data_IF_555913944615
#
_entry.id   IF_555913944615
#
_cell.length_a   1.000
_cell.length_b   1.000
_cell.length_c   1.000
_cell.angle_alpha   90.00
_cell.angle_beta   90.00
_cell.angle_gamma   90.00
#
_symmetry.space_group_name_H-M   'P 1'
#
loop_
_entity.id
_entity.type
_entity.pdbx_description
1 polymer ?
#
# COMPACT_ATOMS: atom_id res chain seq x y z
N UNK A 1 -3.70 25.17 -11.15
CA UNK A 1 -5.07 24.88 -10.54
C UNK A 1 -6.62 25.38 -11.62
N UNK A 2 -7.44 24.74 -12.79
CA UNK A 2 -8.58 25.30 -13.15
C UNK A 2 -9.75 25.34 -12.47
N UNK A 3 -10.39 26.13 -12.40
CA UNK A 3 -11.53 26.71 -12.26
C UNK A 3 -12.68 25.53 -11.12
N UNK A 4 -12.87 24.61 -11.88
CA UNK A 4 -13.56 23.61 -11.69
C UNK A 4 -12.94 23.11 -10.41
N UNK A 5 -11.44 22.64 -10.70
CA UNK A 5 -10.79 22.00 -9.52
C UNK A 5 -10.24 22.56 -8.24
N UNK A 6 -10.67 24.14 -8.40
CA UNK A 6 -10.01 25.02 -7.14
C UNK A 6 -11.63 25.35 -6.46
N UNK A 7 -12.92 25.24 -7.68
CA UNK A 7 -14.17 25.26 -6.82
C UNK A 7 -13.83 23.65 -5.51
N UNK A 8 -13.62 22.19 -6.43
CA UNK A 8 -13.66 21.42 -5.73
C UNK A 8 -12.83 20.94 -4.30
N UNK A 9 -11.52 22.27 -4.53
CA UNK A 9 -10.87 22.16 -3.57
C UNK A 9 -11.50 23.31 -2.18
N UNK A 10 -11.75 24.42 -2.64
CA UNK A 10 -12.13 24.89 -1.71
C UNK A 10 -13.60 24.59 -0.74
N UNK A 11 -14.47 23.57 -1.71
CA UNK A 11 -15.25 22.71 -0.99
C UNK A 11 -14.31 21.73 0.01
N UNK A 12 -14.02 20.85 -0.27
CA UNK A 12 -13.05 20.36 0.67
C UNK A 12 -12.50 20.81 1.99
N UNK A 13 -12.27 22.39 1.41
CA UNK A 13 -10.64 23.14 2.38
C UNK A 13 -12.10 23.44 3.65
N UNK A 14 -13.33 24.34 3.12
CA UNK A 14 -14.85 24.61 3.78
C UNK A 14 -15.09 23.67 4.86
N UNK A 15 -15.17 21.99 4.25
CA UNK A 15 -15.95 20.89 4.86
C UNK A 15 -15.18 20.39 6.00
N UNK A 16 -13.43 20.39 5.57
CA UNK A 16 -12.78 19.74 6.58
C UNK A 16 -11.87 20.73 7.79
N UNK A 17 -12.13 21.93 7.26
CA UNK A 17 -11.23 22.84 8.44
C UNK A 17 -11.92 22.36 9.85
N UNK A 18 -12.91 22.34 10.06
CA UNK A 18 -12.72 22.40 11.44
C UNK A 18 -12.77 20.54 12.24
N UNK A 19 -12.27 19.89 11.26
CA UNK A 19 -11.94 18.33 11.59
C UNK A 19 -10.66 18.81 12.18
N UNK A 20 -9.78 19.44 11.09
CA UNK A 20 -8.39 19.69 11.04
C UNK A 20 -7.60 20.73 12.65
N UNK A 21 -9.02 21.65 12.71
CA UNK A 21 -8.50 22.59 13.95
C UNK A 21 -8.84 21.78 15.32
N UNK A 22 -9.60 20.79 15.44
CA UNK A 22 -9.69 19.70 16.92
C UNK A 22 -9.31 18.83 17.30
N UNK A 23 -8.16 18.84 15.85
CA UNK A 23 -7.04 17.10 15.75
C UNK A 23 -5.95 17.72 15.68
N UNK A 24 -5.61 18.95 15.22
CA UNK A 24 -4.05 19.48 15.08
C UNK A 24 -4.22 21.04 15.51
N UNK A 25 -2.43 21.09 15.61
CA UNK A 25 -2.35 22.85 16.02
C UNK A 25 -2.14 23.53 14.92
N UNK A 26 -2.34 25.17 15.00
CA UNK A 26 -2.94 26.12 14.07
C UNK A 26 -1.74 25.87 12.95
N UNK A 27 -0.46 25.14 13.48
CA UNK A 27 0.87 24.93 12.27
C UNK A 27 0.61 24.20 11.53
N UNK A 28 0.53 23.04 12.55
CA UNK A 28 0.31 21.71 11.75
C UNK A 28 -0.71 21.93 10.13
N UNK A 29 -2.13 22.18 10.79
CA UNK A 29 -3.04 22.82 10.20
C UNK A 29 -2.94 23.68 8.48
N UNK A 30 -1.85 25.14 8.87
CA UNK A 30 -1.57 25.20 7.69
C UNK A 30 -0.38 24.97 6.97
N UNK A 31 0.64 23.81 7.88
CA UNK A 31 1.52 23.40 7.07
C UNK A 31 0.74 22.07 5.71
N UNK A 32 -0.32 21.26 6.68
CA UNK A 32 -0.90 20.53 6.09
C UNK A 32 -2.08 20.69 4.77
N UNK A 33 -2.54 22.32 4.55
CA UNK A 33 -2.98 23.11 3.60
C UNK A 33 -2.14 23.17 2.67
N UNK A 34 -1.08 23.82 2.64
CA UNK A 34 -0.11 24.39 1.98
C UNK A 34 0.39 23.14 1.16
N UNK A 35 0.42 21.90 1.73
CA UNK A 35 1.00 20.51 0.89
C UNK A 35 0.15 19.84 0.38
N UNK A 36 -0.81 20.67 0.41
CA UNK A 36 -2.53 19.74 -0.14
C UNK A 36 -2.94 20.51 -1.32
N UNK A 37 -2.72 21.88 -1.04
CA UNK A 37 -2.98 22.68 -2.43
C UNK A 37 -1.76 22.29 -3.79
N UNK A 38 -0.78 22.13 -2.99
CA UNK A 38 0.18 22.10 -3.78
C UNK A 38 0.46 20.64 -4.51
N UNK A 39 -0.41 19.81 -4.40
CA UNK A 39 -0.76 18.46 -5.10
C UNK A 39 -1.90 17.73 -4.88
N UNK A 40 -2.94 18.68 -5.32
CA UNK A 40 -4.63 19.05 -5.23
C UNK A 40 -4.26 18.70 -6.76
N UNK A 41 -3.80 19.00 -7.60
CA UNK A 41 -4.03 19.04 -9.21
C UNK A 41 -3.99 17.74 -9.60
N UNK A 42 -2.66 17.30 -9.24
CA UNK A 42 -2.41 15.84 -9.62
C UNK A 42 -3.37 14.74 -8.55
N UNK A 43 -3.33 14.84 -7.43
CA UNK A 43 -4.59 13.84 -6.57
C UNK A 43 -6.26 13.77 -7.76
N UNK A 44 -6.55 15.00 -7.87
CA UNK A 44 -7.78 15.17 -8.51
C UNK A 44 -7.96 14.83 -9.94
N UNK A 45 -6.88 14.99 -10.79
CA UNK A 45 -6.99 14.51 -12.24
C UNK A 45 -6.88 12.96 -11.84
N UNK A 46 -5.91 12.07 -10.64
CA UNK A 46 -5.92 10.61 -11.00
C UNK A 46 -6.84 10.20 -10.42
N UNK A 47 -7.65 10.81 -9.74
CA UNK A 47 -8.59 10.05 -8.98
C UNK A 47 -10.09 10.44 -10.20
N UNK A 48 -9.85 11.62 -10.62
CA UNK A 48 -11.13 11.82 -11.87
C UNK A 48 -10.72 10.79 -12.98
N UNK A 49 -9.88 10.85 -13.51
CA UNK A 49 -9.52 9.48 -14.37
C UNK A 49 -10.03 8.55 -14.08
N UNK A 50 -9.32 7.88 -12.96
CA UNK A 50 -9.97 6.04 -12.51
C UNK A 50 -11.60 6.01 -11.82
N UNK A 51 -11.88 7.71 -11.47
CA UNK A 51 -13.39 7.34 -10.63
C UNK A 51 -14.25 8.58 -10.97
N UNK A 52 -14.08 9.19 -11.89
CA UNK A 52 -14.60 10.84 -12.09
C UNK A 52 -16.53 10.22 -12.85
N UNK A 53 -16.38 8.55 -13.64
CA UNK A 53 -17.99 8.77 -14.47
C UNK A 53 -18.71 7.94 -13.43
N UNK A 54 -17.79 7.77 -11.47
CA UNK A 54 -18.87 7.35 -10.95
C UNK A 54 -19.90 8.59 -10.24
N UNK A 55 -21.27 8.09 -9.93
CA UNK A 55 -22.32 8.51 -9.24
C UNK A 55 -21.75 9.05 -7.66
N UNK A 56 -21.02 8.51 -7.16
CA UNK A 56 -20.36 8.64 -5.69
C UNK A 56 -18.97 9.26 -5.76
N UNK A 57 -18.11 9.82 -7.10
CA UNK A 57 -17.23 10.23 -6.66
C UNK A 57 -16.43 11.02 -5.78
N UNK A 58 -17.30 12.04 -5.84
CA UNK A 58 -17.13 13.36 -4.68
C UNK A 58 -17.08 12.52 -3.48
N UNK A 59 -17.92 11.88 -2.75
CA UNK A 59 -18.25 11.16 -1.76
C UNK A 59 -17.09 10.54 -1.21
N UNK A 60 -16.25 9.41 -2.41
CA UNK A 60 -15.20 9.02 -2.40
C UNK A 60 -13.58 9.54 -2.15
N UNK A 61 -13.71 10.92 -2.78
CA UNK A 61 -12.67 11.18 -2.41
C UNK A 61 -13.05 12.54 -1.38
N UNK A 62 -13.70 12.85 -0.86
CA UNK A 62 -14.39 13.28 0.46
C UNK A 62 -13.61 11.93 1.66
N UNK A 63 -14.13 10.84 1.47
CA UNK A 63 -13.70 9.56 2.12
C UNK A 63 -12.14 9.37 1.95
N UNK A 64 -11.15 9.72 1.22
CA UNK A 64 -10.04 9.20 1.06
C UNK A 64 -9.26 10.48 1.80
N UNK A 65 -10.01 12.18 1.53
CA UNK A 65 -9.32 13.31 1.92
C UNK A 65 -9.16 12.72 3.62
N UNK A 66 -10.10 12.83 4.37
CA UNK A 66 -10.27 11.83 5.52
C UNK A 66 -9.86 11.36 5.93
N UNK A 67 -9.65 10.09 5.71
CA UNK A 67 -8.36 9.40 5.71
C UNK A 67 -6.59 10.00 5.55
N UNK A 68 -6.40 11.10 4.81
CA UNK A 68 -5.31 11.69 4.90
C UNK A 68 -5.13 12.61 5.85
N UNK A 69 -6.20 13.38 6.41
CA UNK A 69 -6.09 13.98 7.41
C UNK A 69 -6.14 13.08 8.91
N UNK A 70 -6.66 12.63 8.86
CA UNK A 70 -6.39 11.59 9.79
C UNK A 70 -5.24 10.78 10.39
N UNK A 71 -4.34 10.32 8.85
CA UNK A 71 -3.10 10.01 9.01
C UNK A 71 -1.97 10.93 9.36
N UNK A 72 -2.16 12.44 8.81
CA UNK A 72 -1.47 13.58 9.44
C UNK A 72 -1.71 14.01 10.43
N UNK A 73 -2.46 14.06 11.43
CA UNK A 73 -2.64 14.45 12.38
C UNK A 73 -1.99 13.21 13.51
N UNK A 74 -1.63 11.89 13.28
CA UNK A 74 -1.47 11.14 13.49
C UNK A 74 0.21 10.94 13.64
N UNK A 75 0.31 11.65 12.39
CA UNK A 75 2.09 11.72 11.90
C UNK A 75 3.18 11.65 13.19
N UNK A 76 4.26 11.25 13.44
CA UNK A 76 5.01 11.28 14.56
C UNK A 76 5.78 12.89 14.20
N UNK A 77 5.92 14.13 14.88
CA UNK A 77 6.68 15.04 15.07
C UNK A 77 7.93 15.33 14.03
N UNK A 78 8.76 14.14 14.17
CA UNK A 78 10.27 14.21 13.71
C UNK A 78 9.47 13.84 12.30
N UNK A 79 8.60 12.98 12.10
CA UNK A 79 8.50 12.76 10.51
C UNK A 79 8.04 13.64 9.90
N UNK A 80 7.13 14.72 10.56
CA UNK A 80 6.58 15.93 9.73
C UNK A 80 7.91 16.78 9.19
N UNK A 81 8.57 17.19 10.33
CA UNK A 81 10.09 17.66 9.85
C UNK A 81 10.57 17.38 8.68
N UNK A 82 11.12 16.02 8.67
CA UNK A 82 11.74 14.96 7.43
C UNK A 82 10.58 15.38 6.57
N UNK A 83 9.46 14.89 6.50
CA UNK A 83 8.95 15.90 4.99
C UNK A 83 9.08 16.97 4.51
N UNK A 84 8.95 17.88 5.38
CA UNK A 84 9.42 19.94 5.08
C UNK A 84 10.84 19.47 4.21
N UNK A 85 11.57 18.93 5.35
CA UNK A 85 13.12 18.90 4.71
C UNK A 85 13.02 18.10 3.18
N UNK A 86 12.75 17.13 2.90
CA UNK A 86 12.64 16.17 1.62
C UNK A 86 11.67 17.40 1.21
N UNK A 87 10.86 17.85 1.03
CA UNK A 87 9.81 18.90 0.16
C UNK A 87 10.94 19.87 -0.75
N UNK A 88 11.93 20.42 0.44
CA UNK A 88 13.03 21.28 -0.46
C UNK A 88 13.94 20.90 -0.73
N UNK A 89 14.14 19.39 -0.53
CA UNK A 89 15.11 18.73 -0.84
C UNK A 89 14.84 17.83 -2.50
N UNK A 90 13.53 17.74 -3.11
CA UNK A 90 12.79 17.37 -3.67
C UNK A 90 13.33 15.96 -4.78
N UNK A 91 14.67 15.63 -4.24
CA UNK A 91 15.75 15.12 -5.55
C UNK A 91 16.80 14.17 -4.38
N UNK A 92 16.42 14.53 -3.03
CA UNK A 92 17.37 14.00 -2.30
C UNK A 92 17.50 12.48 -1.86
N UNK A 93 16.68 11.22 -3.08
CA UNK A 93 16.67 10.30 -3.39
C UNK A 93 17.52 9.79 -4.35
N UNK A 94 17.72 10.51 -5.25
CA UNK A 94 18.45 10.99 -6.49
C UNK A 94 19.92 11.22 -6.13
N UNK A 95 20.54 11.67 -4.75
CA UNK A 95 22.30 12.17 -4.46
C UNK A 95 23.07 10.95 -4.98
N UNK A 96 23.95 11.19 -5.00
CA UNK A 96 25.20 10.21 -5.31
C UNK A 96 25.82 9.66 -3.81
N UNK A 97 25.33 9.89 -2.82
CA UNK A 97 25.07 9.27 -1.46
C UNK A 97 24.24 8.36 -1.17
N UNK A 98 23.32 8.17 -2.11
CA UNK A 98 22.09 7.37 -1.78
C UNK A 98 22.52 6.14 -1.71
N UNK A 99 23.34 4.63 -0.83
CA UNK A 99 23.83 3.85 -1.27
C UNK A 99 22.72 3.01 -0.83
N UNK A 100 22.46 1.92 -1.20
CA UNK A 100 21.07 0.97 -0.85
C UNK A 100 21.55 -0.18 -0.66
N UNK A 101 21.25 -0.76 0.84
CA UNK A 101 21.47 -2.00 0.90
C UNK A 101 20.04 -3.13 1.09
N UNK A 102 19.22 -4.28 0.20
CA UNK A 102 18.53 -4.91 0.61
C UNK A 102 18.77 -6.19 0.89
N UNK A 103 17.98 -6.33 1.72
CA UNK A 103 18.41 -8.08 2.22
C UNK A 103 17.04 -8.59 3.01
N UNK A 104 16.15 -9.47 3.14
CA UNK A 104 15.89 -10.62 4.43
C UNK A 104 16.26 -9.74 5.42
N UNK A 105 15.39 -9.82 6.40
CA UNK A 105 15.83 -9.58 8.38
C UNK A 105 16.33 -10.95 8.50
N UNK A 106 15.36 -11.48 8.47
CA UNK A 106 16.00 -12.85 8.98
C UNK A 106 17.55 -13.84 8.55
N UNK A 107 17.34 -13.26 7.20
CA UNK A 107 19.20 -13.85 6.73
C UNK A 107 20.21 -13.04 6.81
N UNK A 108 19.77 -11.69 7.46
CA UNK A 108 20.88 -10.50 7.52
C UNK A 108 21.06 -10.71 8.72
N UNK A 109 20.54 -10.53 9.63
CA UNK A 109 20.40 -10.26 11.25
C UNK A 109 19.48 -11.37 12.17
N UNK A 110 18.69 -12.27 11.51
CA UNK A 110 17.69 -12.99 11.75
C UNK A 110 17.00 -12.55 12.59
N UNK A 111 16.59 -11.37 13.19
CA UNK A 111 15.36 -10.58 13.53
C UNK A 111 15.28 -8.84 12.90
N UNK A 112 14.82 -8.32 13.59
CA UNK A 112 14.37 -7.24 14.29
C UNK A 112 15.61 -6.36 14.79
N UNK A 113 15.73 -7.19 16.04
CA UNK A 113 16.71 -6.41 16.74
C UNK A 113 18.08 -6.83 17.08
N UNK A 114 18.53 -7.60 15.87
CA UNK A 114 19.58 -7.87 15.21
C UNK A 114 20.08 -7.21 13.97
N UNK A 115 18.94 -6.56 13.44
CA UNK A 115 19.10 -5.63 12.31
C UNK A 115 19.60 -4.21 13.16
N UNK A 116 18.71 -3.78 14.34
CA UNK A 116 19.50 -2.58 14.87
C UNK A 116 20.98 -3.11 15.83
N UNK A 117 21.26 -4.17 16.05
CA UNK A 117 22.68 -4.40 16.27
C UNK A 117 23.76 -4.26 15.18
N UNK A 118 23.10 -4.47 13.46
CA UNK A 118 23.90 -4.07 12.80
C UNK A 118 24.07 -2.67 12.29
N UNK A 119 23.58 -1.36 12.41
CA UNK A 119 23.49 -0.40 12.21
C UNK A 119 24.91 0.33 11.84
N UNK A 120 25.55 0.37 12.89
CA UNK A 120 27.27 0.54 12.67
C UNK A 120 27.82 -0.03 11.68
N UNK A 121 27.57 -1.35 11.71
CA UNK A 121 28.42 -1.98 9.80
C UNK A 121 27.47 -1.24 8.98
N UNK A 122 26.15 -1.19 8.92
CA UNK A 122 25.97 -0.26 7.49
C UNK A 122 26.06 1.27 7.41
N UNK A 123 26.69 1.85 8.03
CA UNK A 123 27.42 2.87 8.15
C UNK A 123 28.65 2.65 7.55
N UNK A 124 29.46 2.01 8.18
CA UNK A 124 30.80 1.72 7.95
C UNK A 124 31.17 1.16 6.71
N UNK A 125 29.67 0.80 5.76
CA UNK A 125 29.84 0.45 4.26
C UNK A 125 29.01 1.39 3.34
N UNK A 126 28.41 3.07 4.45
CA UNK A 126 28.49 4.00 3.67
C UNK A 126 26.93 3.79 3.57
N UNK A 127 25.93 3.47 3.79
CA UNK A 127 24.48 2.87 3.48
C UNK A 127 23.69 3.95 3.92
N UNK A 128 23.03 4.52 2.96
CA UNK A 128 21.90 5.49 3.15
C UNK A 128 20.52 5.05 3.52
N UNK A 129 20.27 3.76 2.71
CA UNK A 129 19.13 3.25 2.11
C UNK A 129 18.89 2.09 2.35
N UNK A 130 18.24 1.47 3.51
CA UNK A 130 18.36 -0.11 4.29
C UNK A 130 16.82 -0.57 3.57
N UNK A 131 16.59 -1.40 2.36
CA UNK A 131 15.35 -2.33 1.96
C UNK A 131 15.51 -3.40 2.81
N UNK A 132 14.35 -3.34 3.86
CA UNK A 132 14.05 -5.13 4.25
C UNK A 132 12.74 -5.72 3.40
N UNK A 133 13.21 -6.21 2.54
CA UNK A 133 12.31 -7.46 2.47
C UNK A 133 11.50 -8.07 2.85
N UNK A 134 9.90 -8.41 2.22
CA UNK A 134 8.78 -8.56 3.32
C UNK A 134 9.05 -9.03 4.02
N UNK A 135 8.55 -8.06 5.15
CA UNK A 135 8.50 -8.64 6.62
C UNK A 135 6.99 -8.25 7.21
N UNK A 136 6.11 -8.02 6.57
CA UNK A 136 4.88 -8.13 7.44
C UNK A 136 4.40 -10.02 7.22
N UNK A 137 3.47 -10.03 8.48
CA UNK A 137 3.00 -11.19 8.14
C UNK A 137 2.60 -12.07 6.93
N UNK A 138 3.27 -13.53 6.77
CA UNK A 138 2.40 -13.99 5.16
C UNK A 138 1.88 -15.31 6.00
N UNK A 139 1.25 -16.17 4.83
CA UNK A 139 0.49 -17.03 5.28
C UNK A 139 1.44 -17.92 5.62
N UNK A 140 0.83 -18.92 6.35
CA UNK A 140 1.28 -20.07 6.71
C UNK A 140 1.50 -20.99 5.67
N UNK A 141 2.43 -21.90 5.54
CA UNK A 141 3.21 -22.75 4.43
C UNK A 141 3.66 -22.03 3.07
N UNK A 142 3.84 -22.35 1.94
CA UNK A 142 4.39 -21.45 0.32
C UNK A 142 3.95 -20.23 1.22
N UNK A 143 4.45 -18.69 0.49
CA UNK A 143 4.47 -17.62 0.79
C UNK A 143 5.12 -16.87 0.15
N UNK A 144 5.85 -17.15 -0.79
CA UNK A 144 6.17 -16.56 -2.06
C UNK A 144 7.32 -15.43 -2.03
N UNK A 145 8.07 -16.04 -0.53
CA UNK A 145 9.03 -15.14 -0.07
C UNK A 145 8.18 -14.17 0.68
N UNK A 146 7.47 -14.46 1.38
CA UNK A 146 6.83 -13.14 1.99
C UNK A 146 5.81 -12.43 0.84
N UNK A 147 5.91 -12.54 0.15
CA UNK A 147 4.65 -11.57 -0.87
C UNK A 147 3.34 -11.91 -0.98
N UNK A 148 3.09 -13.30 0.12
CA UNK A 148 1.65 -13.39 0.11
C UNK A 148 1.30 -13.30 1.53
N UNK A 149 0.90 -12.19 1.27
CA UNK A 149 0.82 -11.57 2.74
C UNK A 149 -0.94 -11.90 3.35
N UNK A 150 -0.88 -12.47 4.56
CA UNK A 150 -2.26 -12.59 5.43
C UNK A 150 -2.78 -11.62 6.60
N UNK A 151 -1.62 -10.87 7.10
CA UNK A 151 -1.42 -9.72 7.45
C UNK A 151 -0.96 -8.38 7.37
N UNK A 152 -1.35 -7.29 6.68
CA UNK A 152 -0.27 -6.23 6.55
C UNK A 152 0.26 -5.14 7.69
N UNK A 153 -0.40 -5.54 8.89
CA UNK A 153 -0.30 -4.88 9.92
C UNK A 153 0.40 -5.28 11.01
N UNK A 154 0.84 -6.59 10.67
CA UNK A 154 1.48 -7.38 12.14
C UNK A 154 2.91 -7.58 11.40
N UNK A 155 4.02 -7.65 11.92
CA UNK A 155 5.29 -8.09 11.56
C UNK A 155 4.99 -9.48 11.61
N UNK A 156 5.80 -10.79 10.65
CA UNK A 156 6.29 -11.99 10.78
C UNK A 156 6.72 -11.98 12.37
N UNK A 157 5.80 -12.88 12.97
CA UNK A 157 6.35 -13.17 14.14
C UNK A 157 7.58 -13.69 14.83
N UNK A 158 8.39 -14.17 13.83
CA UNK A 158 9.65 -14.44 14.40
C UNK A 158 10.76 -13.63 14.10
N UNK A 159 10.29 -12.65 13.33
CA UNK A 159 11.26 -11.19 13.47
C UNK A 159 10.76 -10.23 13.97
N UNK A 160 10.02 -10.24 15.19
CA UNK A 160 9.12 -9.12 15.93
C UNK A 160 8.35 -8.73 15.85
N UNK A 161 8.17 -7.16 16.37
CA UNK A 161 6.44 -6.72 16.62
C UNK A 161 6.77 -5.37 15.64
N UNK A 162 5.68 -5.11 15.80
CA UNK A 162 5.02 -3.83 14.77
C UNK A 162 6.01 -2.61 15.76
N UNK A 163 6.22 -3.00 17.20
CA UNK A 163 7.33 -1.63 17.62
C UNK A 163 8.14 -1.94 17.89
N UNK A 164 9.04 -2.84 17.74
CA UNK A 164 10.22 -3.54 16.77
C UNK A 164 10.76 -2.70 15.66
N UNK A 165 9.91 -3.05 14.91
CA UNK A 165 9.90 -2.47 13.19
C UNK A 165 10.25 -0.47 13.84
N UNK A 166 9.08 0.14 14.74
CA UNK A 166 8.87 1.40 15.03
C UNK A 166 10.23 2.02 15.53
N UNK A 167 10.78 1.06 16.56
CA UNK A 167 12.49 1.48 17.38
C UNK A 167 13.07 1.35 15.99
N UNK A 168 13.75 0.04 15.31
CA UNK A 168 14.53 0.20 14.44
C UNK A 168 14.00 1.63 13.39
N UNK A 169 13.11 1.69 13.25
CA UNK A 169 13.00 3.01 12.25
C UNK A 169 13.44 4.09 12.51
N UNK A 170 13.17 4.53 13.90
CA UNK A 170 13.55 5.69 14.76
C UNK A 170 15.95 5.69 14.65
N UNK A 171 15.73 4.60 15.16
CA UNK A 171 17.58 4.21 15.16
C UNK A 171 18.05 4.47 14.16
N UNK A 172 17.52 4.02 12.97
CA UNK A 172 17.75 4.09 11.65
C UNK A 172 17.94 5.40 10.89
N UNK A 173 16.74 6.36 11.26
CA UNK A 173 16.25 7.70 10.72
C UNK A 173 17.49 8.65 11.15
N UNK A 174 17.39 8.31 12.96
CA UNK A 174 18.83 9.17 13.43
C UNK A 174 20.60 9.12 13.27
N UNK A 175 20.15 8.15 12.16
CA UNK A 175 22.02 7.64 12.06
C UNK A 175 21.90 8.26 10.21
N UNK A 176 20.74 8.54 9.77
CA UNK A 176 20.55 9.11 8.40
C UNK A 176 20.50 7.70 7.29
N UNK A 177 19.86 6.69 8.00
CA UNK A 177 19.72 5.62 7.00
C UNK A 177 18.32 5.56 6.61
N UNK A 178 17.25 5.89 5.47
CA UNK A 178 16.09 5.66 5.05
C UNK A 178 15.90 3.98 5.15
N UNK A 179 14.62 3.91 5.62
CA UNK A 179 13.91 2.46 5.73
C UNK A 179 12.99 2.33 4.81
N UNK A 180 13.39 1.63 3.52
CA UNK A 180 12.24 1.07 2.57
C UNK A 180 11.79 -0.30 3.47
N UNK A 181 10.24 -0.31 2.43
CA UNK A 181 9.71 -1.38 2.92
C UNK A 181 8.72 -2.12 1.76
N UNK A 182 8.76 -2.83 1.57
CA UNK A 182 7.76 -3.26 0.52
C UNK A 182 6.17 -3.27 1.20
N UNK A 183 5.63 -3.00 -0.33
CA UNK A 183 4.11 -3.05 0.19
C UNK A 183 3.56 -3.32 -1.44
N UNK A 184 3.15 -4.56 -0.67
CA UNK A 184 2.23 -5.54 -1.89
C UNK A 184 0.81 -5.06 -2.10
N UNK A 185 0.78 -4.51 -3.26
CA UNK A 185 -0.37 -4.09 -4.10
C UNK A 185 -1.54 -4.88 -4.60
N UNK A 186 -1.02 -5.39 -5.57
CA UNK A 186 -1.82 -6.67 -6.09
C UNK A 186 -2.44 -7.11 -5.81
N UNK A 187 -2.26 -7.98 -4.54
CA UNK A 187 -3.20 -8.93 -4.08
C UNK A 187 -2.67 -9.01 -2.96
N UNK A 188 -3.99 -10.09 -1.65
CA UNK A 188 -3.87 -10.67 -0.44
C UNK A 188 -3.48 -11.89 -0.79
N UNK A 189 -3.42 -13.03 0.38
CA UNK A 189 -3.28 -14.30 0.60
C UNK A 189 -4.77 -13.88 0.91
N UNK A 190 -5.13 -15.60 0.60
CA UNK A 190 -6.47 -16.02 1.13
C UNK A 190 -6.62 -16.00 2.54
N UNK A 191 -5.47 -16.02 3.47
CA UNK A 191 -5.90 -16.33 4.31
C UNK A 191 -5.77 -14.83 5.02
N UNK A 192 -5.89 -13.70 4.38
CA UNK A 192 -5.99 -12.93 4.94
C UNK A 192 -7.54 -11.99 5.33
N UNK A 193 -7.63 -11.05 6.15
CA UNK A 193 -9.31 -10.90 6.70
C UNK A 193 -9.69 -10.91 5.40
N UNK A 194 -9.81 -10.11 4.64
CA UNK A 194 -10.94 -9.42 3.53
C UNK A 194 -10.83 -10.48 2.69
N UNK A 195 -10.57 -11.91 2.58
CA UNK A 195 -10.52 -12.77 1.56
C UNK A 195 -11.18 -13.59 2.05
N UNK A 196 -11.51 -14.16 3.92
CA UNK A 196 -11.80 -14.61 4.66
C UNK A 196 -13.35 -14.15 4.62
N UNK A 197 -13.32 -13.05 4.63
CA UNK A 197 -14.38 -12.17 4.89
C UNK A 197 -15.35 -12.56 3.37
N UNK A 198 -15.02 -12.51 2.18
CA UNK A 198 -15.37 -12.57 0.51
C UNK A 198 -15.86 -14.27 1.03
N UNK A 199 -15.15 -15.21 1.39
CA UNK A 199 -15.11 -16.94 1.60
C UNK A 199 -16.54 -16.59 2.40
N UNK A 200 -16.76 -16.06 3.26
CA UNK A 200 -18.05 -15.92 4.21
C UNK A 200 -19.60 -15.34 3.39
N UNK A 201 -18.71 -15.16 2.16
CA UNK A 201 -20.36 -14.34 1.21
C UNK A 201 -20.55 -12.76 1.86
N UNK A 202 -19.59 -11.97 2.39
CA UNK A 202 -19.79 -10.58 2.26
C UNK A 202 -20.07 -10.19 1.62
N UNK A 203 -20.70 -9.24 1.04
CA UNK A 203 -20.92 -8.84 -0.37
C UNK A 203 -19.95 -7.68 -0.58
N UNK A 204 -19.48 -6.77 0.91
CA UNK A 204 -18.65 -5.77 0.93
C UNK A 204 -17.01 -6.10 -0.16
N UNK A 205 -17.13 -7.24 1.38
CA UNK A 205 -15.51 -8.09 1.08
C UNK A 205 -15.33 -8.91 -0.63
N UNK A 206 -16.70 -9.61 -0.84
CA UNK A 206 -16.09 -10.01 -2.50
C UNK A 206 -16.38 -8.97 -3.61
N UNK A 207 -16.52 -7.78 -3.34
CA UNK A 207 -16.39 -6.67 -4.27
C UNK A 207 -14.78 -6.61 -4.42
N UNK A 208 -13.80 -6.84 -3.48
CA UNK A 208 -12.68 -6.72 -3.57
C UNK A 208 -11.49 -7.15 -4.18
N UNK A 209 -12.04 -7.89 -4.44
CA UNK A 209 -11.56 -9.05 -5.57
C UNK A 209 -12.12 -8.98 -6.94
N UNK A 210 -11.42 -9.54 -7.81
CA UNK A 210 -12.49 -10.12 -9.57
C UNK A 210 -12.73 -11.43 -9.32
N UNK A 211 -14.30 -11.78 -8.91
CA UNK A 211 -14.47 -13.19 -8.82
C UNK A 211 -15.39 -13.36 -9.84
N UNK A 212 -15.54 -14.73 -10.39
CA UNK A 212 -16.65 -15.02 -11.77
C UNK A 212 -17.31 -16.32 -11.55
N UNK A 213 -18.65 -16.36 -11.97
CA UNK A 213 -19.32 -17.34 -11.60
C UNK A 213 -19.05 -18.39 -12.29
N UNK A 214 -18.64 -18.46 -13.76
CA UNK A 214 -18.84 -18.80 -14.90
C UNK A 214 -17.36 -18.61 -15.68
N UNK A 215 -16.75 -19.45 -16.92
CA UNK A 215 -15.48 -19.66 -17.33
C UNK A 215 -15.93 -19.03 -18.91
N UNK A 216 -16.64 -18.26 -18.84
CA UNK A 216 -17.06 -17.92 -20.14
C UNK A 216 -15.86 -16.85 -20.58
N UNK A 217 -15.94 -15.87 -19.87
CA UNK A 217 -15.11 -14.50 -20.21
C UNK A 217 -13.70 -14.73 -19.81
N UNK A 218 -13.74 -16.11 -18.80
CA UNK A 218 -12.11 -16.34 -18.59
C UNK A 218 -11.27 -17.35 -19.58
N UNK A 219 -11.73 -17.94 -19.99
CA UNK A 219 -11.48 -18.96 -21.69
C UNK A 219 -11.27 -17.73 -22.57
N UNK A 220 -11.81 -16.79 -22.84
CA UNK A 220 -11.82 -15.84 -24.05
C UNK A 220 -10.46 -14.86 -23.71
N UNK A 221 -10.34 -14.45 -22.21
CA UNK A 221 -8.91 -14.33 -21.48
C UNK A 221 -7.54 -14.75 -21.94
N UNK A 222 -7.63 -16.21 -21.39
CA UNK A 222 -6.47 -16.91 -21.31
C UNK A 222 -6.07 -17.51 -22.85
N UNK A 223 -7.10 -17.52 -23.52
CA UNK A 223 -6.24 -17.98 -25.21
C UNK A 223 -5.56 -16.89 -25.74
N UNK A 224 -5.68 -15.39 -25.12
CA UNK A 224 -5.04 -14.29 -25.65
C UNK A 224 -4.24 -13.53 -25.11
N UNK A 225 -3.91 -14.33 -24.01
CA UNK A 225 -3.06 -13.52 -23.05
C UNK A 225 -1.86 -14.08 -22.19
N UNK A 226 -0.96 -13.65 -22.30
CA UNK A 226 0.24 -14.87 -21.72
C UNK A 226 0.33 -14.84 -19.80
N UNK A 227 0.50 -15.99 -19.79
CA UNK A 227 0.52 -16.26 -17.98
C UNK A 227 1.76 -16.06 -17.21
N UNK A 228 1.54 -15.20 -15.76
CA UNK A 228 2.83 -15.09 -15.27
C UNK A 228 3.57 -16.17 -14.98
N UNK A 229 2.79 -17.00 -14.17
CA UNK A 229 2.93 -18.36 -13.60
C UNK A 229 2.36 -19.55 -13.99
N UNK A 230 2.54 -19.76 -15.35
CA UNK A 230 1.57 -20.94 -15.42
C UNK A 230 1.84 -22.19 -15.19
N UNK A 231 2.60 -22.24 -14.22
CA UNK A 231 3.15 -23.71 -13.27
C UNK A 231 2.05 -23.83 -11.72
N UNK A 232 2.14 -22.12 -11.62
CA UNK A 232 1.57 -22.06 -10.12
C UNK A 232 -0.23 -21.67 -10.35
N UNK A 233 -0.66 -20.93 -11.02
CA UNK A 233 -1.31 -20.03 -11.39
C UNK A 233 -2.20 -20.30 -12.78
N UNK A 234 -3.00 -21.87 -13.14
CA UNK A 234 -2.74 -21.65 -14.57
C UNK A 234 -3.85 -20.83 -15.24
N UNK A 235 -4.12 -20.12 -15.94
CA UNK A 235 -4.59 -19.50 -16.43
C UNK A 235 -5.47 -18.30 -15.98
N UNK A 236 -4.54 -17.97 -14.78
CA UNK A 236 -4.48 -16.89 -14.05
C UNK A 236 -5.96 -16.65 -13.21
N UNK A 237 -7.00 -18.03 -13.55
CA UNK A 237 -7.79 -17.85 -12.85
C UNK A 237 -8.18 -19.20 -11.91
N UNK A 238 -8.39 -19.34 -10.02
CA UNK A 238 -8.36 -20.42 -9.24
C UNK A 238 -10.02 -20.59 -8.61
N UNK A 239 -9.99 -21.86 -8.88
CA UNK A 239 -11.80 -21.70 -8.18
C UNK A 239 -11.49 -22.09 -6.94
N UNK A 240 -12.55 -21.60 -6.49
CA UNK A 240 -12.71 -21.43 -4.94
C UNK A 240 -14.51 -21.99 -4.85
N UNK A 241 -13.94 -23.22 -4.32
CA UNK A 241 -15.49 -24.13 -4.01
C UNK A 241 -16.48 -23.59 -3.02
N UNK A 242 -15.63 -23.26 -1.80
CA UNK A 242 -16.75 -22.29 -0.85
C UNK A 242 -17.10 -21.17 -0.98
N UNK A 243 -16.26 -20.52 -1.89
CA UNK A 243 -16.68 -19.06 -1.98
C UNK A 243 -18.10 -18.04 -2.31
N UNK A 244 -19.05 -18.13 -1.39
CA UNK A 244 -19.86 -17.22 -1.12
C UNK A 244 -21.12 -18.35 -1.08
N UNK A 245 -20.69 -19.84 -0.58
CA UNK A 245 -22.01 -20.61 -0.93
C UNK A 245 -21.87 -21.37 -1.88
N UNK A 246 -21.53 -20.66 -3.26
CA UNK A 246 -21.82 -21.47 -4.61
C UNK A 246 -20.42 -21.86 -5.39
N UNK A 247 -19.49 -21.33 -5.13
CA UNK A 247 -17.68 -21.54 -5.38
C UNK A 247 -17.86 -20.07 -6.58
N UNK A 248 -16.93 -19.67 -6.98
CA UNK A 248 -16.38 -18.78 -7.61
C UNK A 248 -15.22 -18.95 -8.16
N UNK A 249 -14.55 -18.75 -9.32
CA UNK A 249 -13.33 -18.21 -9.56
C UNK A 249 -12.97 -16.65 -9.43
N UNK A 250 -12.09 -16.71 -8.78
CA UNK A 250 -10.94 -15.77 -8.60
C UNK A 250 -10.07 -15.28 -9.25
N UNK A 251 -9.29 -13.97 -10.23
CA UNK A 251 -8.26 -13.72 -10.41
C UNK A 251 -7.06 -13.66 -9.54
N UNK A 252 -6.26 -14.74 -9.99
CA UNK A 252 -5.02 -15.12 -9.26
C UNK A 252 -3.95 -14.98 -10.09
N UNK A 253 -3.15 -13.81 -10.29
CA UNK A 253 -2.00 -13.35 -11.35
C UNK A 253 -0.74 -14.65 -10.86
N UNK A 254 -0.64 -14.40 -9.95
CA UNK A 254 1.02 -15.19 -9.70
C UNK A 254 0.68 -16.33 -8.92
N UNK A 255 0.05 -17.00 -7.90
CA UNK A 255 -0.18 -18.07 -7.39
C UNK A 255 -2.01 -18.46 -7.21
N UNK A 256 -2.03 -19.27 -7.15
CA UNK A 256 -3.58 -19.50 -6.68
C UNK A 256 -3.84 -19.73 -5.26
N UNK A 257 -3.24 -18.69 -4.24
CA UNK A 257 -3.27 -18.43 -2.98
C UNK A 257 -3.05 -16.85 -2.72
N UNK A 258 -2.99 -16.43 -3.84
CA UNK A 258 -2.94 -14.91 -3.99
C UNK A 258 -3.69 -13.95 -4.90
N UNK A 259 -4.86 -13.76 -4.42
CA UNK A 259 -6.15 -13.22 -4.82
C UNK A 259 -6.00 -11.77 -4.95
N UNK A 260 -6.13 -11.61 -6.39
CA UNK A 260 -6.19 -9.86 -7.23
C UNK A 260 -6.76 -9.14 -6.77
N UNK A 261 -7.00 -7.76 -5.92
CA UNK A 261 -7.56 -6.74 -5.22
C UNK A 261 -7.93 -6.07 -6.68
N UNK A 262 -9.00 -5.42 -6.35
CA UNK A 262 -10.39 -4.88 -7.40
C UNK A 262 -9.80 -3.65 -7.57
N UNK A 263 -9.10 -2.88 -7.99
CA UNK A 263 -9.26 -1.46 -7.48
C UNK A 263 -10.07 -0.48 -8.94
N UNK A 264 -11.15 -1.54 -9.27
CA UNK A 264 -12.33 -0.57 -9.70
C UNK A 264 -13.09 -0.31 -9.10
N UNK A 265 -12.77 -1.25 -7.54
CA UNK A 265 -13.49 -0.60 -6.50
C UNK A 265 -12.90 0.66 -5.81
N UNK A 266 -13.20 1.76 -5.20
CA UNK A 266 -12.69 2.69 -4.47
C UNK A 266 -12.25 2.60 -3.53
N UNK A 267 -13.17 1.52 -2.81
CA UNK A 267 -13.31 0.95 -1.27
C UNK A 267 -11.68 0.34 -0.88
N UNK A 268 -11.33 -0.46 -2.23
CA UNK A 268 -9.96 -0.79 -2.05
C UNK A 268 -8.83 0.27 -1.90
N UNK A 269 -8.88 1.16 -2.42
CA UNK A 269 -7.80 1.83 -2.81
C UNK A 269 -7.79 2.83 -1.59
N UNK A 270 -9.01 3.27 -0.66
CA UNK A 270 -9.09 3.81 0.34
C UNK A 270 -8.09 2.43 1.85
N UNK A 271 -8.20 1.36 1.23
CA UNK A 271 -7.53 0.53 2.73
C UNK A 271 -6.34 0.67 1.94
N UNK A 272 -5.46 0.30 0.84
CA UNK A 272 -4.63 0.34 0.81
C UNK A 272 -3.71 1.50 1.01
N UNK A 273 -4.68 3.12 0.31
CA UNK A 273 -3.99 4.17 0.60
C UNK A 273 -3.50 4.39 2.34
N UNK A 274 -4.64 3.92 3.42
CA UNK A 274 -4.86 3.65 4.89
C UNK A 274 -3.01 3.13 5.20
N UNK A 275 -3.45 1.93 4.52
CA UNK A 275 -2.02 1.32 4.79
C UNK A 275 -0.61 1.79 4.40
N UNK A 276 -0.39 2.63 3.62
CA UNK A 276 0.62 3.33 3.33
C UNK A 276 1.09 4.11 3.98
N UNK A 277 0.00 5.13 4.54
CA UNK A 277 0.06 5.74 5.68
C UNK A 277 0.31 5.58 7.03
N UNK A 278 -0.29 4.22 7.28
CA UNK A 278 0.18 3.12 8.36
C UNK A 278 1.92 3.35 8.51
N UNK A 279 2.44 1.96 7.44
CA UNK A 279 3.77 1.96 7.49
C UNK A 279 4.26 3.10 7.66
N UNK A 280 4.15 4.54 6.52
CA UNK A 280 5.05 5.62 6.89
C UNK A 280 5.09 5.96 7.97
N UNK A 281 3.81 6.34 8.85
CA UNK A 281 3.61 6.69 10.48
C UNK A 281 4.91 5.79 11.29
N UNK A 282 5.25 4.58 11.12
CA UNK A 282 6.00 3.74 11.38
C UNK A 282 7.16 4.44 11.19
N UNK A 283 7.41 4.71 10.29
CA UNK A 283 8.96 5.48 9.53
C UNK A 283 9.26 5.38 8.91
N UNK A 284 8.92 4.37 7.52
CA UNK A 284 9.12 3.96 6.18
C UNK A 284 9.25 5.24 5.77
N UNK A 285 10.42 5.45 5.10
CA UNK A 285 11.18 6.64 4.33
C UNK A 285 10.66 6.61 2.94
N UNK A 286 10.69 4.92 2.35
CA UNK A 286 10.63 4.87 1.15
C UNK A 286 9.38 3.30 1.23
N UNK A 287 8.49 3.51 0.23
CA UNK A 287 7.42 2.05 0.02
C UNK A 287 7.67 1.44 -1.52
N UNK A 288 8.31 0.42 -1.58
CA UNK A 288 8.50 -0.41 -2.82
C UNK A 288 7.47 -1.07 -2.91
N UNK A 289 6.91 -0.33 -4.03
CA UNK A 289 5.26 -1.00 -4.70
C UNK A 289 5.65 -1.82 -5.51
N UNK A 290 4.99 -3.21 -4.98
CA UNK A 290 5.29 -4.43 -5.68
C UNK A 290 3.87 -4.89 -7.03
N UNK A 291 4.37 -5.49 -7.89
CA UNK A 291 3.27 -5.79 -8.84
C UNK A 291 2.43 -4.47 -9.39
N UNK A 292 3.13 -3.56 -9.55
CA UNK A 292 2.18 -2.52 -9.82
C UNK A 292 1.82 -2.32 -11.09
N UNK A 293 2.42 -3.15 -12.10
CA UNK A 293 2.13 -3.37 -13.54
C UNK A 293 -0.10 -3.65 -13.48
N UNK A 294 0.19 -5.12 -12.65
CA UNK A 294 -0.85 -5.75 -12.57
C UNK A 294 -2.17 -5.13 -11.77
N UNK A 295 -2.15 -3.60 -11.28
CA UNK A 295 -3.05 -3.23 -10.53
C UNK A 295 -4.47 -2.69 -11.12
N UNK A 296 -4.62 -2.35 -12.02
CA UNK A 296 -5.45 -1.94 -13.04
C UNK A 296 -6.29 -2.99 -13.96
N UNK A 297 -7.13 -4.35 -13.77
CA UNK A 297 -7.44 -5.54 -14.56
C UNK A 297 -8.58 -4.89 -15.32
N UNK A 298 -8.51 -5.45 -16.62
CA UNK A 298 -9.50 -5.30 -17.83
C UNK A 298 -9.34 -6.26 -18.61
N UNK A 299 -10.58 -7.68 -18.66
CA UNK A 299 -10.59 -8.42 -19.38
C UNK A 299 -10.32 -8.27 -20.86
N UNK A 300 -9.29 -9.03 -21.44
CA UNK A 300 -9.06 -9.00 -22.14
C UNK A 300 -7.57 -8.01 -22.71
N UNK A 301 -7.28 -8.19 -21.61
CA UNK A 301 -5.83 -6.75 -21.61
C UNK A 301 -4.93 -7.77 -20.38
N UNK A 302 -3.38 -7.67 -20.97
CA UNK A 302 -2.85 -7.64 -19.98
C UNK A 302 -2.18 -7.02 -18.87
N UNK A 303 -3.26 -5.81 -18.21
CA UNK A 303 -3.04 -4.62 -17.23
C UNK A 303 -2.93 -3.73 -17.52
#
# INVERSE_FOLDING_TARGET
MAPEVRAAFENVRKVESYRLEGWMNPRDVDVFWLRFERYFDDLHYALHTLYGDRADALEQFGRLFGRMVAAYAERPDPLKVLDLERQLTARWFQRTNMVGYTCYTDHFAGDLSGVRGRIAYLQELGITYLHLMPLMQPRPGPDDGGYAMADCRAVRSDLGTIEDLRKLAVDLRERGISLCLDLVLNHVAREHEWAQRALAGEERYLAYFHTFADRTLLDAHERTLPEVFPDEAPGNFTWVPQMAGAGRWVWTTFHDYQWDLNYSNPEVVHEIVELMFFLANLGAGVLRLDAAPFLWKRMGTNC
#
